data_IF_672552024855
#
_entry.id   IF_672552024855
#
_cell.length_a   1.000
_cell.length_b   1.000
_cell.length_c   1.000
_cell.angle_alpha   90.00
_cell.angle_beta   90.00
_cell.angle_gamma   90.00
#
_symmetry.space_group_name_H-M   'P 1'
#
loop_
_entity.id
_entity.type
_entity.pdbx_description
1 polymer ?
#
# COMPACT_ATOMS: atom_id res chain seq x y z
N UNK A 1 25.44 -1.39 8.24
CA UNK A 1 24.30 -0.22 8.31
C UNK A 1 23.37 -1.49 8.50
N UNK A 2 22.44 -1.53 9.14
CA UNK A 2 21.32 -3.09 9.09
C UNK A 2 20.38 -2.94 8.11
N UNK A 3 20.49 -3.59 7.37
CA UNK A 3 19.30 -4.11 6.70
C UNK A 3 17.59 -3.79 6.99
N UNK A 4 17.05 -3.65 6.32
CA UNK A 4 15.67 -3.74 6.73
C UNK A 4 14.87 -4.64 6.54
N UNK A 5 14.08 -5.55 7.30
CA UNK A 5 13.57 -6.28 7.34
C UNK A 5 11.75 -6.34 6.62
N UNK A 6 11.81 -7.36 5.44
CA UNK A 6 10.70 -7.66 4.82
C UNK A 6 9.48 -8.41 5.43
N UNK A 7 8.43 -7.21 5.70
CA UNK A 7 7.29 -8.12 6.57
C UNK A 7 5.68 -7.75 5.22
N UNK A 8 4.84 -8.94 6.22
CA UNK A 8 3.53 -8.88 5.09
C UNK A 8 2.09 -9.06 5.97
N UNK A 9 1.44 -8.02 5.28
CA UNK A 9 -0.10 -8.13 6.34
C UNK A 9 -1.38 -8.10 5.72
N UNK A 10 -1.89 -9.16 6.08
CA UNK A 10 -3.11 -9.37 5.46
C UNK A 10 -4.39 -8.96 5.78
N UNK A 11 -5.20 -8.66 5.09
CA UNK A 11 -6.60 -8.14 5.25
C UNK A 11 -7.52 -8.60 4.51
N UNK A 12 -8.84 -9.39 4.85
CA UNK A 12 -9.83 -9.65 4.12
C UNK A 12 -10.97 -8.25 4.01
N UNK A 13 -11.07 -8.26 2.42
CA UNK A 13 -11.74 -6.88 2.47
C UNK A 13 -13.35 -7.10 1.55
N UNK A 14 -14.31 -6.65 2.18
CA UNK A 14 -15.44 -7.28 1.43
C UNK A 14 -15.87 -6.89 0.36
N UNK A 15 -14.61 -6.35 -1.16
CA UNK A 15 -15.45 -5.79 -2.01
C UNK A 15 -14.73 -6.58 -3.44
N UNK A 16 -15.29 -5.91 -4.50
CA UNK A 16 -14.78 -6.48 -5.42
C UNK A 16 -13.06 -6.67 -5.99
N UNK A 17 -12.75 -6.93 -6.57
CA UNK A 17 -11.03 -6.26 -7.03
C UNK A 17 -11.36 -4.98 -7.99
N UNK A 18 -11.92 -5.48 -8.48
CA UNK A 18 -12.52 -4.16 -9.86
C UNK A 18 -12.69 -2.51 -8.99
N UNK A 19 -13.19 -2.50 -7.77
CA UNK A 19 -13.72 -1.46 -6.81
C UNK A 19 -12.27 -1.40 -5.83
N UNK A 20 -11.20 -1.95 -5.32
CA UNK A 20 -10.82 -2.22 -4.52
C UNK A 20 -9.58 -1.64 -5.35
N UNK A 21 -8.99 -2.38 -6.55
CA UNK A 21 -7.76 -2.08 -7.22
C UNK A 21 -7.47 -0.70 -7.51
N UNK A 22 -8.41 0.21 -7.85
CA UNK A 22 -7.89 1.75 -8.16
C UNK A 22 -7.77 2.62 -6.87
N UNK A 23 -8.40 1.67 -5.47
CA UNK A 23 -8.06 2.61 -4.37
C UNK A 23 -6.26 2.80 -4.00
N UNK A 24 -5.75 1.11 -4.68
CA UNK A 24 -4.46 0.91 -4.85
C UNK A 24 -3.11 1.55 -5.55
N UNK A 25 -3.54 2.30 -6.67
CA UNK A 25 -3.18 2.37 -7.95
C UNK A 25 -3.60 3.62 -8.16
N UNK A 26 -4.13 4.97 -8.04
CA UNK A 26 -4.77 5.91 -8.83
C UNK A 26 -4.34 6.80 -7.34
N UNK A 27 -3.84 7.83 -8.00
CA UNK A 27 -3.96 9.63 -6.83
C UNK A 27 -5.09 9.36 -6.60
N UNK A 28 -6.31 9.76 -6.78
CA UNK A 28 -7.62 9.59 -6.62
C UNK A 28 -7.86 8.34 -5.57
N UNK A 29 -7.91 7.25 -5.69
CA UNK A 29 -8.02 6.03 -4.59
C UNK A 29 -7.24 6.22 -3.42
N UNK A 30 -5.84 6.46 -3.87
CA UNK A 30 -4.91 6.84 -2.88
C UNK A 30 -4.81 7.59 -1.92
N UNK A 31 -5.45 8.61 -1.95
CA UNK A 31 -5.87 9.78 -1.54
C UNK A 31 -6.90 9.56 -0.27
N UNK A 32 -7.89 8.36 -0.71
CA UNK A 32 -8.79 8.49 0.11
C UNK A 32 -8.75 7.90 1.51
N UNK A 33 -7.17 7.23 1.40
CA UNK A 33 -7.23 6.41 2.70
C UNK A 33 -5.18 6.34 3.06
N UNK A 34 -4.40 6.16 2.13
CA UNK A 34 -3.00 6.31 2.15
C UNK A 34 -2.71 7.17 2.60
N UNK A 35 -3.34 8.63 1.68
CA UNK A 35 -2.30 9.94 2.04
C UNK A 35 -3.35 10.84 2.14
N UNK A 36 -2.57 12.30 2.70
CA UNK A 36 -4.20 13.32 2.73
C UNK A 36 -4.06 13.61 0.87
N UNK A 37 -3.47 13.80 0.27
CA UNK A 37 -3.21 14.19 -1.23
C UNK A 37 -1.89 13.15 -1.72
N UNK A 38 -2.75 13.07 -3.22
CA UNK A 38 -1.42 12.59 -3.79
C UNK A 38 -1.48 13.23 -5.64
N UNK A 39 -0.39 13.67 -5.99
CA UNK A 39 -0.31 13.75 -7.12
C UNK A 39 0.56 12.70 -8.13
N UNK A 40 0.31 12.93 -9.10
CA UNK A 40 1.20 11.54 -9.73
C UNK A 40 1.71 12.48 -11.30
N UNK A 41 2.90 12.28 -11.68
CA UNK A 41 3.64 12.80 -12.65
C UNK A 41 3.74 11.31 -13.39
N UNK A 42 3.89 10.66 -14.55
CA UNK A 42 4.11 9.48 -15.16
C UNK A 42 4.18 8.23 -14.19
N UNK A 43 5.00 7.90 -13.54
CA UNK A 43 4.97 6.71 -12.74
C UNK A 43 5.99 6.85 -11.42
N UNK A 44 5.60 8.71 -11.13
CA UNK A 44 6.34 8.75 -10.15
C UNK A 44 4.83 10.11 -9.05
N UNK A 45 5.22 9.21 -7.95
CA UNK A 45 3.81 8.79 -6.89
C UNK A 45 4.23 10.28 -5.94
N UNK A 46 3.71 11.70 -5.62
CA UNK A 46 4.26 12.37 -4.91
C UNK A 46 3.20 12.32 -3.23
N UNK A 47 3.42 12.23 -2.56
CA UNK A 47 2.02 11.48 -1.41
C UNK A 47 2.10 12.75 -0.38
N UNK A 48 1.46 13.88 0.21
CA UNK A 48 1.32 14.62 1.06
C UNK A 48 0.72 13.82 2.27
N UNK A 49 1.45 14.25 3.19
CA UNK A 49 0.72 13.77 5.19
C UNK A 49 1.08 15.36 5.67
N UNK A 50 0.18 16.01 6.33
CA UNK A 50 0.37 17.11 7.16
C UNK A 50 0.90 18.04 6.65
N UNK A 51 0.76 18.37 5.17
CA UNK A 51 1.68 19.03 4.41
C UNK A 51 2.89 18.83 4.31
N UNK A 52 3.69 17.66 4.42
CA UNK A 52 5.01 17.22 4.16
C UNK A 52 4.78 16.11 2.94
N UNK A 53 5.87 15.59 2.37
CA UNK A 53 5.71 15.07 0.83
C UNK A 53 6.54 13.99 0.81
N UNK A 54 6.44 13.06 0.81
CA UNK A 54 7.28 11.82 0.02
C UNK A 54 7.22 11.48 -1.15
N UNK A 55 8.08 10.78 -1.94
CA UNK A 55 8.21 10.58 -3.52
C UNK A 55 7.87 9.42 -3.63
N UNK A 56 7.77 8.44 -3.91
CA UNK A 56 7.64 6.81 -4.59
C UNK A 56 7.68 6.72 -6.02
N UNK A 57 8.44 6.14 -6.42
CA UNK A 57 8.23 5.39 -7.57
C UNK A 57 7.37 4.31 -7.82
N UNK A 58 6.15 4.34 -8.89
CA UNK A 58 5.79 2.77 -9.68
C UNK A 58 6.60 2.25 -10.03
N UNK A 59 6.86 0.97 -9.21
CA UNK A 59 8.17 0.80 -10.71
C UNK A 59 7.77 -0.80 -10.61
N UNK A 60 6.28 -1.16 -10.56
CA UNK A 60 5.74 -2.51 -10.97
C UNK A 60 4.19 -2.80 -10.74
N UNK A 61 3.77 -2.94 -11.85
CA UNK A 61 2.51 -3.49 -11.53
C UNK A 61 1.69 -4.32 -12.77
N UNK A 62 0.29 -5.04 -12.28
CA UNK A 62 -0.52 -5.94 -12.72
C UNK A 62 -1.96 -5.77 -12.22
N UNK A 63 -3.03 -4.53 -13.57
CA UNK A 63 -4.08 -4.14 -13.20
C UNK A 63 -4.72 -5.75 -12.74
N UNK A 64 -5.51 -5.31 -11.75
CA UNK A 64 -6.31 -5.87 -10.88
C UNK A 64 -5.57 -6.77 -9.76
N UNK A 65 -3.89 -7.01 -9.99
CA UNK A 65 -3.34 -7.93 -9.10
C UNK A 65 -2.26 -7.11 -8.10
N UNK A 66 -1.91 -6.26 -8.64
CA UNK A 66 -0.56 -5.64 -7.66
C UNK A 66 -0.13 -4.49 -8.10
N UNK A 67 0.42 -3.36 -6.99
CA UNK A 67 0.83 -1.67 -7.43
C UNK A 67 2.07 -2.28 -6.47
N UNK A 68 3.43 -2.28 -6.92
CA UNK A 68 4.49 -2.24 -6.26
C UNK A 68 5.06 -0.61 -6.25
N UNK A 69 5.62 -0.18 -5.10
CA UNK A 69 5.96 0.95 -4.83
C UNK A 69 7.41 1.39 -4.51
N UNK A 70 8.49 2.29 -4.78
CA UNK A 70 9.58 2.39 -4.13
C UNK A 70 9.56 3.72 -3.30
N UNK A 71 10.24 4.14 -2.43
CA UNK A 71 10.60 5.18 -2.00
C UNK A 71 11.49 5.68 -2.29
N UNK A 72 12.14 6.75 -2.95
CA UNK A 72 13.14 7.56 -3.83
C UNK A 72 13.94 8.19 -2.76
N UNK A 73 13.53 7.89 -1.10
CA UNK A 73 14.59 8.67 -0.33
C UNK A 73 14.93 7.59 0.59
N UNK A 74 14.65 5.88 0.65
CA UNK A 74 15.03 5.08 0.43
C UNK A 74 16.56 4.60 0.00
N UNK A 75 17.37 4.37 1.65
CA UNK A 75 18.64 3.78 1.01
C UNK A 75 18.87 2.56 1.01
N UNK A 76 17.68 1.59 1.28
CA UNK A 76 17.97 -0.04 0.50
C UNK A 76 17.57 -0.02 -0.34
N UNK A 77 18.48 -0.69 -1.36
CA UNK A 77 17.75 -0.87 -2.55
C UNK A 77 17.31 -1.79 -2.52
N UNK A 78 16.70 -3.12 -1.76
CA UNK A 78 16.09 -3.80 -1.87
C UNK A 78 14.51 -4.21 -1.23
N UNK A 79 14.60 -2.15 -0.32
CA UNK A 79 13.28 -2.50 0.05
C UNK A 79 12.19 -1.66 -0.66
N UNK A 80 10.92 -1.70 -0.79
CA UNK A 80 9.37 -1.38 -1.52
C UNK A 80 8.44 -1.69 -1.20
N UNK A 81 7.37 -1.04 -1.30
CA UNK A 81 5.88 -1.32 -0.28
C UNK A 81 5.14 -1.98 -1.48
N UNK A 82 4.41 -2.56 -1.44
CA UNK A 82 3.26 -3.71 -2.30
C UNK A 82 2.10 -3.69 -1.58
N UNK A 83 0.87 -3.70 -2.96
CA UNK A 83 -0.42 -3.70 -2.35
C UNK A 83 -1.11 -4.71 -3.26
N UNK A 84 -0.94 -5.85 -3.19
CA UNK A 84 -1.86 -7.45 -3.83
C UNK A 84 -2.79 -7.75 -3.49
N UNK A 85 -3.66 -7.80 -4.50
CA UNK A 85 -4.87 -8.61 -4.23
C UNK A 85 -5.18 -10.22 -4.28
N UNK A 86 -5.32 -10.71 -3.66
CA UNK A 86 -5.84 -12.56 -3.75
C UNK A 86 -6.95 -12.63 -3.82
N UNK A 87 -7.63 -13.94 -4.05
CA UNK A 87 -8.77 -14.32 -3.99
C UNK A 87 -8.66 -15.92 -3.45
N UNK A 88 -9.34 -16.23 -2.59
CA UNK A 88 -9.67 -17.54 -1.98
C UNK A 88 -10.35 -18.52 -3.00
N UNK A 89 -9.81 -19.54 -3.23
CA UNK A 89 -10.57 -20.25 -4.26
C UNK A 89 -11.75 -21.24 -3.64
N UNK A 90 -11.98 -21.15 -2.58
CA UNK A 90 -13.12 -21.87 -1.63
C UNK A 90 -13.70 -20.98 -0.99
N UNK A 91 -13.82 -20.09 -0.87
CA UNK A 91 -14.54 -18.81 -0.14
C UNK A 91 -15.05 -17.89 -1.13
N UNK A 92 -14.09 -17.49 -2.11
CA UNK A 92 -14.19 -16.15 -3.16
C UNK A 92 -13.82 -15.09 -2.18
N UNK A 93 -13.53 -15.09 -0.97
CA UNK A 93 -13.04 -14.21 -0.34
C UNK A 93 -11.70 -13.27 -0.60
N UNK A 94 -12.08 -11.93 -1.12
CA UNK A 94 -10.87 -11.20 -1.28
C UNK A 94 -10.22 -11.13 -0.17
N UNK A 95 -8.59 -10.69 -0.36
CA UNK A 95 -7.71 -10.24 0.23
C UNK A 95 -6.61 -9.17 -0.07
N UNK A 96 -6.55 -8.25 0.78
CA UNK A 96 -5.80 -7.18 0.25
C UNK A 96 -4.12 -7.91 1.28
N UNK A 97 -2.99 -8.10 0.59
CA UNK A 97 -1.37 -8.53 1.04
C UNK A 97 -0.80 -7.19 0.75
N UNK A 98 -0.47 -6.82 2.10
CA UNK A 98 0.81 -5.72 2.39
C UNK A 98 2.14 -5.99 2.53
N UNK A 99 2.96 -5.99 1.74
CA UNK A 99 4.48 -6.14 1.63
C UNK A 99 4.87 -4.98 1.85
N UNK A 100 5.72 -4.91 3.11
CA UNK A 100 6.44 -3.33 3.32
C UNK A 100 7.86 -3.91 4.10
N UNK A 101 8.67 -3.06 3.70
CA UNK A 101 10.25 -3.43 4.88
C UNK A 101 10.35 -2.23 5.98
N UNK A 102 10.76 -2.61 7.13
CA UNK A 102 11.28 -1.47 8.30
C UNK A 102 12.63 -2.12 9.10
N UNK A 103 12.77 -1.56 9.71
CA UNK A 103 14.24 -1.39 10.69
C UNK A 103 13.38 -2.41 11.34
N UNK A 104 14.75 -3.73 12.16
CA UNK A 104 13.94 -4.56 12.95
C UNK A 104 12.81 -4.22 14.04
N UNK A 105 13.62 -2.83 14.78
CA UNK A 105 12.89 -2.53 15.70
C UNK A 105 11.58 -1.96 15.71
N UNK A 106 10.81 -1.88 14.68
CA UNK A 106 10.39 -0.33 13.85
C UNK A 106 9.16 -1.53 13.27
N UNK A 107 8.98 -2.49 12.92
CA UNK A 107 8.54 -3.67 12.35
C UNK A 107 7.40 -3.33 13.02
N UNK A 108 6.92 -4.07 14.19
CA UNK A 108 5.62 -3.81 15.10
C UNK A 108 4.69 -2.83 14.63
N UNK A 109 5.62 -1.20 15.02
CA UNK A 109 4.82 0.06 14.79
C UNK A 109 4.68 0.35 13.64
N UNK A 110 5.25 -0.75 12.09
CA UNK A 110 4.82 -0.32 11.47
C UNK A 110 3.63 -1.41 10.66
N UNK A 111 3.79 -2.07 11.23
CA UNK A 111 2.31 -2.84 10.99
C UNK A 111 1.38 -2.55 11.87
N UNK A 112 1.39 -1.69 12.90
CA UNK A 112 0.18 -1.16 13.42
C UNK A 112 -0.47 -0.20 12.44
N UNK A 113 0.31 0.80 11.85
CA UNK A 113 0.01 1.61 11.13
C UNK A 113 -0.67 1.77 10.01
N UNK A 114 -0.10 0.19 9.10
CA UNK A 114 -1.17 -0.22 7.90
C UNK A 114 -2.57 -0.56 8.59
N UNK A 115 -2.20 -1.21 10.23
CA UNK A 115 -3.75 -1.81 10.46
C UNK A 115 -4.85 -0.18 10.53
N UNK A 116 -4.32 0.82 10.93
CA UNK A 116 -4.71 1.70 11.10
C UNK A 116 -5.44 1.87 9.46
N UNK A 117 -4.58 2.25 8.73
CA UNK A 117 -4.73 2.62 7.13
C UNK A 117 -5.76 1.83 6.21
N UNK A 118 -5.37 0.44 6.74
CA UNK A 118 -6.45 -0.38 6.13
C UNK A 118 -8.03 -0.14 6.35
N UNK A 119 -8.23 0.24 8.17
CA UNK A 119 -9.27 0.35 8.24
C UNK A 119 -10.09 1.44 8.08
N UNK A 120 -9.18 2.50 7.64
CA UNK A 120 -9.48 3.81 6.82
C UNK A 120 -9.95 3.54 4.92
N UNK A 121 -9.38 2.55 4.70
CA UNK A 121 -9.54 1.93 3.56
C UNK A 121 -11.04 1.18 2.97
N UNK A 122 -11.31 0.40 4.15
CA UNK A 122 -12.74 -0.27 4.57
C UNK A 122 -13.69 0.85 5.15
N UNK A 123 -13.12 1.72 5.72
CA UNK A 123 -14.64 2.54 5.89
C UNK A 123 -14.70 3.39 4.89
N UNK A 124 -13.94 3.84 4.08
CA UNK A 124 -14.18 4.78 2.56
C UNK A 124 -14.94 3.48 1.91
N UNK A 125 -14.89 2.20 1.85
CA UNK A 125 -15.65 1.70 0.97
C UNK A 125 -17.03 1.15 1.65
N UNK A 126 -17.02 1.18 2.58
CA UNK A 126 -18.61 1.16 3.43
C UNK A 126 -18.40 -0.21 3.78
N UNK A 127 -17.34 -1.06 4.01
CA UNK A 127 -17.27 -2.56 5.00
C UNK A 127 -16.40 -2.89 5.86
#
# INVERSE_FOLDING_TARGET
MEQKVRFEQEYIVNASISVIYPMLSTPSGLSDWFADDVNINGKTYTFFWDGAEQIAELIAKRTNVFARFKWIEDDDPKAYFEFKLTTDELTNEVALVITDFAEKEEVEDAKELWDTQVDKLKHNLGI
#
